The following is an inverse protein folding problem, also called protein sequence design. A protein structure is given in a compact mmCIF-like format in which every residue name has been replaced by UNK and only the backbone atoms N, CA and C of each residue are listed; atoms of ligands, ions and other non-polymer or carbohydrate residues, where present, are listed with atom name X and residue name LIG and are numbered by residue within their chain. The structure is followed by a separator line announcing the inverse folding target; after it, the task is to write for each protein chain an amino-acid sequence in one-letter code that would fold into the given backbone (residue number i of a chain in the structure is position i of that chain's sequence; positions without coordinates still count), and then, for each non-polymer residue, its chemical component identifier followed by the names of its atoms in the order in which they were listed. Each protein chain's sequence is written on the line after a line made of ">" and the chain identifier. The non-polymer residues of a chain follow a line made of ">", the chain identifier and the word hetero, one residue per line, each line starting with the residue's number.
data_IF_154853697166
#
_entry.id   IF_154853697166
#
_cell.length_a   1.000
_cell.length_b   1.000
_cell.length_c   1.000
_cell.angle_alpha   90.00
_cell.angle_beta   90.00
_cell.angle_gamma   90.00
#
_symmetry.space_group_name_H-M   'P 1'
#
loop_
_entity.id
_entity.type
_entity.pdbx_description
1 polymer ?
#
# COMPACT_ATOMS: atom_id res chain seq x y z
N UNK A 1 2.90 -6.18 -1.51
CA UNK A 1 3.03 -6.22 0.26
C UNK A 1 1.21 -6.32 0.24
N UNK A 2 0.61 -5.03 0.21
CA UNK A 2 -1.02 -5.35 1.46
C UNK A 2 -1.52 -5.96 0.35
N UNK A 3 -1.68 -6.68 -0.78
CA UNK A 3 -2.30 -8.02 -1.46
C UNK A 3 -1.89 -9.40 -0.61
N UNK A 4 -0.26 -9.51 -0.25
CA UNK A 4 -0.39 -10.55 0.70
C UNK A 4 -0.96 -10.77 1.96
N UNK A 5 -0.58 -9.17 2.73
CA UNK A 5 -1.23 -8.92 3.69
C UNK A 5 -2.64 -9.44 3.89
N UNK A 6 -3.48 -8.78 2.98
CA UNK A 6 -4.98 -9.21 2.86
C UNK A 6 -5.46 -10.48 3.32
N UNK A 7 -4.65 -11.11 1.79
CA UNK A 7 -5.17 -12.57 2.40
C UNK A 7 -4.63 -13.28 3.37
N UNK A 8 -4.12 -13.25 4.41
CA UNK A 8 -3.33 -13.51 5.83
C UNK A 8 -4.01 -13.05 7.27
N UNK A 9 -4.24 -11.74 6.82
CA UNK A 9 -4.54 -11.19 7.97
C UNK A 9 -6.42 -11.68 8.35
N UNK A 10 -6.99 -11.57 7.30
CA UNK A 10 -8.68 -12.15 7.20
C UNK A 10 -8.80 -13.29 8.06
N UNK A 11 -7.99 -14.40 7.71
CA UNK A 11 -7.94 -15.92 8.25
C UNK A 11 -7.30 -16.56 9.82
N UNK A 12 -6.48 -15.43 9.88
CA UNK A 12 -5.32 -16.31 10.72
C UNK A 12 -4.96 -15.18 11.92
N UNK A 13 -5.91 -13.73 12.22
CA UNK A 13 -5.50 -13.47 13.10
C UNK A 13 -4.38 -12.82 13.32
N UNK A 14 -3.54 -11.76 12.44
CA UNK A 14 -2.20 -11.43 12.19
C UNK A 14 -1.97 -10.23 12.66
N UNK A 15 -1.42 -10.06 13.40
CA UNK A 15 -1.09 -8.41 14.00
C UNK A 15 -0.34 -8.18 13.36
N UNK A 16 0.12 -6.94 12.53
CA UNK A 16 1.26 -5.93 12.21
C UNK A 16 1.90 -5.64 13.09
N UNK A 17 3.26 -5.50 13.15
CA UNK A 17 4.43 -4.97 13.88
C UNK A 17 5.02 -3.66 13.49
N UNK A 18 5.67 -4.03 12.17
CA UNK A 18 6.01 -3.10 11.10
C UNK A 18 5.36 -3.27 9.92
N UNK A 19 5.48 -1.86 8.76
CA UNK A 19 5.03 -1.77 7.70
C UNK A 19 5.75 -0.51 6.99
N UNK A 20 6.78 -0.92 6.09
CA UNK A 20 7.61 0.22 5.98
C UNK A 20 7.95 -0.29 4.32
N UNK A 21 7.83 1.01 3.46
CA UNK A 21 8.65 0.55 2.22
C UNK A 21 8.26 2.01 1.74
N UNK A 22 9.36 2.23 0.09
CA UNK A 22 9.80 2.86 -0.48
C UNK A 22 10.30 4.44 0.45
N UNK A 23 11.03 5.68 -0.49
CA UNK A 23 11.79 6.52 0.45
C UNK A 23 11.61 7.86 -0.18
N UNK A 24 10.83 8.05 -1.12
CA UNK A 24 10.15 9.08 -1.87
C UNK A 24 9.06 9.04 -2.39
N UNK A 25 8.11 10.40 -2.06
CA UNK A 25 7.03 10.26 -2.63
C UNK A 25 6.39 10.21 -3.80
N UNK A 26 7.32 10.72 -4.56
CA UNK A 26 7.88 10.94 -6.26
C UNK A 26 8.28 9.70 -7.12
N UNK A 27 8.69 8.77 -6.22
CA UNK A 27 8.99 7.54 -7.15
C UNK A 27 8.50 6.58 -6.99
N UNK A 28 8.44 5.38 -7.39
CA UNK A 28 7.13 3.88 -7.56
C UNK A 28 8.96 3.06 -6.11
N UNK A 29 7.96 2.60 -5.59
CA UNK A 29 8.70 2.15 -4.43
C UNK A 29 9.32 0.41 -5.14
N UNK A 30 10.39 0.62 -4.90
CA UNK A 30 11.32 -0.65 -4.80
C UNK A 30 11.11 -1.76 -3.97
N UNK A 31 11.34 -1.81 -2.73
CA UNK A 31 11.36 -2.47 -1.97
C UNK A 31 10.18 -2.31 -1.07
N UNK A 32 9.27 -3.16 0.10
CA UNK A 32 8.06 -2.96 1.07
C UNK A 32 8.76 -4.05 2.20
N UNK A 33 8.66 -3.86 3.25
CA UNK A 33 8.96 -4.88 4.55
C UNK A 33 7.58 -4.71 5.38
N UNK A 34 7.03 -5.93 5.95
CA UNK A 34 5.92 -6.17 6.78
C UNK A 34 6.41 -6.41 7.67
N UNK A 35 6.65 -6.81 9.09
CA UNK A 35 6.51 -7.72 10.40
C UNK A 35 5.40 -7.92 10.81
N UNK A 36 5.23 -8.92 10.86
CA UNK A 36 3.91 -9.43 11.37
C UNK A 36 3.85 -10.71 12.30
N UNK A 37 2.92 -10.69 13.93
CA UNK A 37 2.85 -11.03 14.51
C UNK A 37 1.64 -12.42 14.69
N UNK A 38 1.95 -13.71 14.66
CA UNK A 38 1.15 -14.34 14.70
C UNK A 38 1.48 -15.99 15.53
N UNK A 39 -0.16 -16.57 15.74
CA UNK A 39 0.30 -17.89 16.79
C UNK A 39 1.08 -18.79 16.77
N UNK A 40 2.04 -19.16 16.98
CA UNK A 40 2.94 -19.91 17.55
C UNK A 40 2.43 -21.45 16.09
N UNK A 41 1.19 -22.05 16.52
CA UNK A 41 0.73 -23.02 16.24
C UNK A 41 0.00 -22.70 14.67
N UNK A 42 0.20 -21.12 14.09
CA UNK A 42 0.01 -21.01 12.51
C UNK A 42 0.84 -20.46 12.10
N UNK A 43 2.14 -20.52 12.84
CA UNK A 43 3.44 -19.99 11.62
C UNK A 43 3.99 -20.84 9.85
N UNK A 44 3.11 -22.39 10.26
CA UNK A 44 3.43 -22.65 8.72
C UNK A 44 2.45 -22.58 7.91
N UNK A 45 1.06 -21.92 8.64
CA UNK A 45 -0.26 -21.72 7.69
C UNK A 45 -0.18 -20.51 6.76
N UNK A 46 0.39 -19.34 7.96
CA UNK A 46 0.47 -18.49 7.34
C UNK A 46 1.86 -18.00 6.60
N UNK A 47 2.91 -18.68 6.65
CA UNK A 47 4.03 -18.97 5.46
C UNK A 47 3.60 -19.31 4.26
N UNK A 48 2.63 -20.64 4.13
CA UNK A 48 2.49 -21.16 2.78
C UNK A 48 1.61 -20.08 2.33
N UNK A 49 0.56 -19.06 2.53
CA UNK A 49 -0.13 -18.93 2.24
C UNK A 49 0.14 -17.08 1.73
N UNK A 50 1.26 -16.66 2.61
CA UNK A 50 2.22 -15.40 1.95
C UNK A 50 2.93 -16.26 0.46
N UNK A 51 3.75 -17.13 0.77
CA UNK A 51 4.19 -17.78 -0.40
C UNK A 51 3.66 -18.20 -1.45
N UNK A 52 2.13 -18.35 -1.65
CA UNK A 52 1.43 -18.37 -2.38
C UNK A 52 0.36 -17.41 -3.22
N UNK A 53 0.79 -16.33 -2.57
CA UNK A 53 0.31 -14.84 -2.63
C UNK A 53 0.98 -14.20 -3.53
N UNK A 54 2.49 -14.66 -3.07
CA UNK A 54 3.72 -13.76 -3.48
C UNK A 54 4.04 -14.57 -4.90
N UNK A 55 3.64 -16.21 -5.29
CA UNK A 55 3.64 -16.68 -6.48
C UNK A 55 2.78 -16.10 -7.69
N UNK A 56 1.34 -15.91 -7.05
CA UNK A 56 0.74 -15.34 -7.80
C UNK A 56 0.76 -14.23 -8.84
N UNK A 57 1.11 -13.26 -7.74
CA UNK A 57 1.94 -11.63 -7.94
C UNK A 57 2.72 -11.80 -9.00
N UNK A 58 3.62 -12.91 -8.51
CA UNK A 58 5.25 -12.94 -9.08
C UNK A 58 4.61 -13.46 -10.97
N UNK A 59 3.46 -14.31 -11.10
CA UNK A 59 3.32 -14.45 -12.03
C UNK A 59 2.67 -13.56 -12.75
N UNK A 60 1.27 -13.01 -12.35
CA UNK A 60 1.11 -11.85 -12.76
C UNK A 60 1.86 -10.53 -13.49
N UNK A 61 3.35 -10.35 -12.64
CA UNK A 61 4.13 -9.49 -12.91
C UNK A 61 5.23 -10.19 -13.41
N UNK A 62 5.28 -11.05 -14.17
CA UNK A 62 6.19 -11.78 -15.16
C UNK A 62 7.10 -11.51 -15.86
N UNK A 63 6.23 -10.07 -17.00
CA UNK A 63 6.80 -9.44 -18.03
C UNK A 63 7.52 -8.13 -17.01
N UNK A 64 6.95 -7.17 -16.69
CA UNK A 64 7.19 -6.24 -16.40
C UNK A 64 7.88 -5.84 -14.73
N UNK A 65 8.12 -7.07 -14.20
CA UNK A 65 9.15 -7.44 -12.88
C UNK A 65 9.33 -8.47 -12.69
N UNK A 66 10.22 -8.95 -13.68
CA UNK A 66 10.70 -10.51 -13.52
C UNK A 66 11.75 -11.06 -12.64
N UNK A 67 12.11 -10.27 -11.97
CA UNK A 67 12.73 -9.82 -10.71
C UNK A 67 11.93 -9.91 -9.58
N UNK A 68 10.64 -9.34 -9.53
CA UNK A 68 10.19 -9.57 -8.62
C UNK A 68 10.31 -10.87 -7.24
N UNK A 69 10.90 -10.49 -5.96
CA UNK A 69 11.24 -11.42 -4.98
C UNK A 69 10.70 -10.90 -3.60
N UNK A 70 9.46 -12.47 -3.02
CA UNK A 70 9.21 -12.66 -1.73
C UNK A 70 10.06 -13.04 -1.25
N UNK A 71 10.95 -12.69 0.43
CA UNK A 71 11.30 -13.20 1.48
C UNK A 71 10.71 -13.18 2.49
N UNK A 72 10.85 -14.51 3.35
CA UNK A 72 9.69 -14.97 4.29
C UNK A 72 10.71 -15.28 5.15
N UNK A 73 11.09 -14.27 6.29
CA UNK A 73 12.06 -15.27 7.15
C UNK A 73 11.14 -15.11 8.69
N UNK A 74 11.65 -16.07 9.82
CA UNK A 74 11.00 -16.44 10.96
C UNK A 74 11.86 -16.23 11.68
N UNK A 75 11.13 -15.20 12.95
CA UNK A 75 11.71 -15.17 14.12
C UNK A 75 10.68 -15.91 15.45
N UNK A 76 11.65 -16.80 16.33
CA UNK A 76 11.04 -17.16 17.14
C UNK A 76 11.21 -15.90 18.69
N UNK A 77 9.83 -15.89 19.77
CA UNK A 77 10.35 -15.01 20.54
C UNK A 77 10.22 -13.61 20.65
N UNK A 78 9.12 -12.83 19.96
CA UNK A 78 9.07 -11.62 18.93
C UNK A 78 8.79 -10.85 20.85
N UNK A 79 9.62 -9.56 21.30
CA UNK A 79 9.25 -8.99 21.86
C UNK A 79 8.91 -7.63 21.38
N UNK A 80 8.21 -7.71 19.84
CA UNK A 80 8.13 -6.12 19.04
C UNK A 80 6.79 -5.98 19.31
N UNK A 81 6.17 -5.16 20.21
CA UNK A 81 4.70 -4.22 19.92
C UNK A 81 4.06 -4.80 18.42
N UNK A 82 2.93 -4.64 18.72
CA UNK A 82 1.88 -4.94 17.50
C UNK A 82 0.90 -3.87 17.59
N UNK A 83 0.50 -3.37 16.21
CA UNK A 83 -0.92 -2.78 16.30
C UNK A 83 -1.94 -3.96 16.53
N UNK A 84 -3.36 -3.79 17.22
CA UNK A 84 -4.67 -4.15 17.27
C UNK A 84 -4.85 -4.99 16.20
N UNK A 85 -5.89 -6.35 16.02
CA UNK A 85 -6.19 -7.00 15.05
C UNK A 85 -6.79 -6.02 14.23
N UNK A 86 -7.67 -5.19 14.82
CA UNK A 86 -9.34 -4.62 14.31
C UNK A 86 -8.05 -3.02 13.51
N UNK A 87 -7.05 -2.65 13.98
CA UNK A 87 -6.24 -1.28 13.27
C UNK A 87 -4.82 -2.31 12.22
N UNK A 88 -4.81 -3.52 12.60
CA UNK A 88 -3.95 -4.23 11.28
C UNK A 88 -4.56 -4.38 9.75
N UNK A 89 -6.02 -4.83 10.14
CA UNK A 89 -7.29 -5.22 9.18
C UNK A 89 -7.28 -3.51 8.71
N UNK A 90 -7.71 -2.89 9.56
CA UNK A 90 -7.90 -1.25 9.22
C UNK A 90 -7.17 -0.64 8.01
N UNK A 91 -5.75 -0.83 8.75
CA UNK A 91 -4.46 -0.43 7.69
C UNK A 91 -4.38 -0.95 6.35
N UNK A 92 -4.36 -2.50 6.45
CA UNK A 92 -4.33 -2.67 4.99
C UNK A 92 -5.43 -2.86 3.91
N UNK A 93 -6.98 -2.64 4.61
CA UNK A 93 -7.97 -2.83 3.95
C UNK A 93 -8.37 -0.92 3.66
N UNK A 94 -7.43 -0.09 3.75
CA UNK A 94 -7.40 1.33 3.22
C UNK A 94 -6.35 1.69 2.34
N UNK A 95 -5.38 0.66 2.60
CA UNK A 95 -4.25 0.91 1.74
C UNK A 95 -4.93 0.09 0.12
N UNK A 96 -5.67 -0.97 0.46
CA UNK A 96 -6.69 -1.43 -0.81
C UNK A 96 -7.32 -0.69 -1.19
N UNK A 97 -7.97 -0.12 -0.71
CA UNK A 97 -9.30 0.99 -0.91
C UNK A 97 -8.44 2.01 -1.62
N UNK A 98 -7.78 2.79 -1.25
CA UNK A 98 -6.69 4.11 -1.96
C UNK A 98 -6.43 3.80 -3.58
N UNK A 99 -7.05 4.68 -4.27
CA UNK A 99 -6.49 4.26 -5.72
C UNK A 99 -4.98 4.35 -5.73
N UNK A 100 -4.58 3.59 -7.04
CA UNK A 100 -2.93 3.72 -7.29
C UNK A 100 -2.16 3.34 -8.48
N UNK A 101 -1.46 4.67 -9.39
CA UNK A 101 -0.84 4.35 -10.83
C UNK A 101 -1.98 5.45 -11.83
N UNK A 102 -1.83 4.81 -12.87
CA UNK A 102 -2.75 5.94 -14.02
C UNK A 102 -3.85 5.83 -13.86
N UNK A 103 -4.67 6.80 -13.46
CA UNK A 103 -5.99 7.58 -13.58
C UNK A 103 -7.15 7.37 -14.59
N UNK A 104 -6.30 8.06 -15.34
CA UNK A 104 -7.03 8.89 -16.57
C UNK A 104 -5.56 8.76 -18.05
N UNK A 105 -5.73 8.42 -19.09
CA UNK A 105 -5.08 8.85 -20.21
C UNK A 105 -5.50 10.24 -20.61
N UNK A 106 -5.11 11.26 -21.15
CA UNK A 106 -4.99 12.15 -21.71
C UNK A 106 -5.69 12.03 -23.16
N UNK A 107 -6.98 13.10 -23.49
CA UNK A 107 -7.76 12.54 -24.46
C UNK A 107 -7.73 13.77 -25.90
N UNK A 108 -6.53 14.05 -26.03
CA UNK A 108 -6.19 15.16 -26.70
C UNK A 108 -4.35 14.74 -27.36
N UNK A 109 -4.04 14.00 -26.15
CA UNK A 109 -2.40 13.57 -26.18
C UNK A 109 -1.91 12.26 -26.51
N UNK A 110 -2.23 11.06 -27.37
CA UNK A 110 -1.90 9.94 -27.42
C UNK A 110 -0.71 9.34 -26.55
N UNK A 111 -0.47 8.17 -25.58
CA UNK A 111 -0.33 7.74 -24.61
C UNK A 111 -0.03 8.88 -23.52
N UNK A 112 0.09 10.08 -23.12
CA UNK A 112 0.20 10.66 -22.49
C UNK A 112 -0.71 10.53 -21.36
N UNK A 113 -0.14 10.09 -20.22
CA UNK A 113 -1.38 9.85 -18.65
C UNK A 113 -1.36 11.61 -18.20
N UNK A 114 -2.60 11.48 -18.10
CA UNK A 114 -3.12 13.13 -17.50
C UNK A 114 -3.15 13.03 -16.44
N UNK A 115 -4.14 11.99 -15.65
CA UNK A 115 -4.13 11.72 -14.40
C UNK A 115 -3.62 10.63 -13.46
N UNK A 116 -2.87 11.10 -12.50
CA UNK A 116 -2.11 9.18 -11.89
C UNK A 116 -1.61 9.59 -10.38
N UNK A 117 -1.83 8.71 -9.77
CA UNK A 117 -0.58 8.77 -8.18
C UNK A 117 -0.31 8.07 -8.10
N UNK A 118 0.85 7.88 -6.89
CA UNK A 118 1.79 7.34 -6.48
C UNK A 118 1.78 6.96 -5.00
N UNK A 119 1.53 6.20 -4.18
CA UNK A 119 2.04 5.16 -3.14
C UNK A 119 3.67 5.58 -2.80
N UNK A 120 4.17 6.32 -2.79
CA UNK A 120 5.52 6.67 -2.75
C UNK A 120 6.44 6.11 -1.50
N UNK A 121 5.23 6.39 -0.24
CA UNK A 121 5.87 5.76 0.71
C UNK A 121 4.77 5.29 1.73
N UNK A 122 5.52 3.88 2.85
CA UNK A 122 4.23 3.55 4.19
C UNK A 122 5.40 3.56 4.77
N UNK A 123 4.75 3.88 6.03
CA UNK A 123 5.42 3.28 7.78
C UNK A 123 4.61 3.21 8.40
N UNK A 124 4.27 2.85 9.19
CA UNK A 124 4.24 2.09 10.63
C UNK A 124 4.52 2.41 11.74
N UNK A 125 4.35 3.41 12.60
CA UNK A 125 5.41 3.81 14.03
C UNK A 125 3.93 3.48 15.23
N UNK A 126 4.81 4.35 16.09
CA UNK A 126 3.71 4.70 17.29
C UNK A 126 2.76 5.25 17.35
N UNK A 127 2.25 6.51 16.19
CA UNK A 127 1.58 7.27 15.63
C UNK A 127 0.62 6.60 14.79
N UNK A 128 0.70 5.52 14.20
CA UNK A 128 -0.27 4.96 13.60
C UNK A 128 0.33 4.96 12.12
N UNK A 129 -0.01 4.43 10.89
CA UNK A 129 0.42 4.21 9.61
C UNK A 129 0.01 5.66 8.90
N UNK A 130 1.22 5.58 8.29
CA UNK A 130 1.30 6.82 7.04
C UNK A 130 1.53 6.27 5.70
N UNK A 131 0.68 7.18 4.96
CA UNK A 131 0.77 6.72 3.66
C UNK A 131 0.65 8.30 2.81
N UNK A 132 2.16 8.05 2.30
CA UNK A 132 2.26 9.39 1.39
C UNK A 132 1.98 9.22 0.02
N UNK A 133 1.53 9.81 -0.43
CA UNK A 133 1.13 9.83 -1.76
C UNK A 133 2.08 10.85 -2.87
N UNK A 134 2.29 10.97 -3.98
CA UNK A 134 2.39 12.21 -5.07
C UNK A 134 1.31 11.42 -6.05
N UNK A 135 0.23 12.79 -6.65
CA UNK A 135 -0.39 12.85 -7.64
C UNK A 135 -0.79 14.17 -8.02
N UNK A 136 -0.93 13.47 -9.55
CA UNK A 136 -0.50 14.45 -10.69
C UNK A 136 -1.58 14.63 -11.72
N UNK A 137 -2.30 15.66 -11.48
CA UNK A 137 -2.93 16.16 -13.50
C UNK A 137 -2.84 16.70 -14.35
N UNK A 138 -2.91 17.10 -15.41
CA UNK A 138 -3.05 17.90 -16.27
C UNK A 138 -3.96 19.20 -15.99
N UNK A 139 -5.46 17.95 -15.37
CA UNK A 139 -6.81 18.54 -15.26
C UNK A 139 -7.13 19.09 -14.12
N UNK A 140 -7.24 20.17 -13.40
CA UNK A 140 -7.51 20.88 -12.33
C UNK A 140 -8.81 19.94 -11.85
N UNK A 141 -9.77 19.92 -12.26
CA UNK A 141 -11.01 19.01 -12.09
C UNK A 141 -11.05 17.43 -11.87
N UNK A 142 -9.93 17.26 -12.66
CA UNK A 142 -9.85 15.67 -12.47
C UNK A 142 -8.71 15.54 -10.35
N UNK A 143 -7.97 16.48 -10.70
CA UNK A 143 -6.97 16.40 -9.50
C UNK A 143 -7.64 16.42 -8.33
N UNK A 144 -8.78 17.73 -8.01
CA UNK A 144 -9.85 17.86 -7.22
C UNK A 144 -10.41 16.76 -6.53
N UNK A 145 -10.90 16.04 -8.11
CA UNK A 145 -11.66 15.01 -8.03
C UNK A 145 -11.07 14.13 -6.87
N UNK A 146 -9.83 13.68 -7.78
CA UNK A 146 -8.85 12.50 -7.29
C UNK A 146 -8.86 12.85 -5.45
N UNK A 147 -8.68 14.24 -5.14
CA UNK A 147 -8.30 14.40 -3.90
C UNK A 147 -9.53 14.44 -2.48
N UNK A 148 -10.41 14.04 -3.49
CA UNK A 148 -11.93 14.00 -2.58
C UNK A 148 -12.36 12.84 -2.46
N UNK A 149 -12.07 11.62 -3.65
CA UNK A 149 -11.65 10.21 -3.25
C UNK A 149 -10.92 9.97 -2.35
N UNK A 150 -9.99 10.21 -2.83
CA UNK A 150 -8.94 10.18 -1.26
C UNK A 150 -9.45 10.60 0.05
N UNK A 151 -9.83 11.49 -0.06
CA UNK A 151 -10.19 12.18 1.48
C UNK A 151 -11.50 11.16 2.23
N UNK A 152 -12.78 11.19 0.92
CA UNK A 152 -13.31 10.24 1.62
C UNK A 152 -13.50 8.91 1.84
N UNK A 153 -12.86 8.42 1.39
CA UNK A 153 -12.00 7.03 1.59
C UNK A 153 -11.55 7.40 2.79
N UNK A 154 -10.27 7.75 3.42
CA UNK A 154 -9.68 8.10 4.56
C UNK A 154 -10.61 8.05 5.54
N UNK A 155 -11.27 9.10 5.44
CA UNK A 155 -12.72 9.33 6.64
C UNK A 155 -13.20 8.25 6.76
N UNK A 156 -14.16 7.24 6.18
CA UNK A 156 -14.53 6.00 6.07
C UNK A 156 -13.65 5.07 7.08
N UNK A 157 -12.37 5.38 6.78
CA UNK A 157 -11.45 4.21 7.54
C UNK A 157 -11.01 5.17 8.91
N UNK A 158 -11.62 6.14 9.29
CA UNK A 158 -10.89 6.69 10.42
C UNK A 158 -9.81 7.22 10.31
N UNK A 159 -9.22 7.49 9.16
CA UNK A 159 -7.52 8.29 8.72
C UNK A 159 -8.23 9.55 8.15
N UNK A 160 -7.23 10.47 8.66
CA UNK A 160 -6.92 11.59 8.64
C UNK A 160 -6.22 12.07 6.94
N UNK A 161 -6.39 12.89 5.73
CA UNK A 161 -5.86 13.05 4.51
C UNK A 161 -5.52 14.50 4.66
N UNK A 162 -4.16 14.68 4.72
CA UNK A 162 -3.55 16.01 4.15
C UNK A 162 -3.21 16.67 2.69
N UNK A 163 -2.86 17.62 2.31
CA UNK A 163 -2.94 17.57 0.90
C UNK A 163 -2.09 19.06 1.43
N UNK A 164 -0.82 18.92 0.20
CA UNK A 164 0.31 20.15 0.68
C UNK A 164 0.86 19.76 -0.98
N UNK A 165 1.81 21.19 -1.29
CA UNK A 165 2.37 21.48 -2.28
C UNK A 165 1.75 21.34 -3.93
N UNK A 166 0.60 22.33 -3.91
CA UNK A 166 0.18 22.53 -5.14
C UNK A 166 0.83 22.70 -5.84
N UNK A 167 1.50 22.45 -7.40
CA UNK A 167 1.79 23.05 -7.86
C UNK A 167 1.08 23.69 -8.94
N UNK A 168 1.18 24.48 -9.72
CA UNK A 168 0.07 25.04 -10.78
C UNK A 168 -0.19 23.65 -11.84
N UNK A 169 -1.20 23.75 -12.60
CA UNK A 169 -1.37 22.96 -14.15
C UNK A 169 -0.29 23.43 -14.40
N UNK A 170 0.49 22.39 -15.46
CA UNK A 170 1.83 22.97 -16.76
C UNK A 170 0.28 23.59 -17.93
N UNK A 171 0.14 24.26 -18.31
CA UNK A 171 -0.75 25.18 -19.49
C UNK A 171 -0.07 24.90 -20.73
#
# INVERSE_FOLDING_TARGET
>A
MSRILRDVITDNNVYLAAFNGGRKDNAIPRECMAEIIVAADKTAEVKAAIENAAKEIKEEFATSDADLKCVVDISEGCSTEAVTYEDSTKAVSLIQALPNGIMRMSQDIDNLVETSLNLGVISLDESGICLRFSLRSSVGAALKNLKSQIKFISEAFRANAEFTGEYPAWE
#
